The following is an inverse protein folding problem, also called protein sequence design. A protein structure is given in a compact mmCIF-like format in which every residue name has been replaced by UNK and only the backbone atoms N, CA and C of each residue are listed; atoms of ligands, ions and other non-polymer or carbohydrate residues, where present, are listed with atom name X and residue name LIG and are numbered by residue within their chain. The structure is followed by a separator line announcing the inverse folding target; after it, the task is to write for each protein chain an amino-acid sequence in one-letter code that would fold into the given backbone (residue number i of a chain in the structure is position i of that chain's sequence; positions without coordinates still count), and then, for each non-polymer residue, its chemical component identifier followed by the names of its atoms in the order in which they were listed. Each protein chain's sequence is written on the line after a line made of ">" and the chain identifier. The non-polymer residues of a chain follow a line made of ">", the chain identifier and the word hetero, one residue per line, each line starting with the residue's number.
data_IF_314322683402
#
_entry.id   IF_314322683402
#
_cell.length_a   1.000
_cell.length_b   1.000
_cell.length_c   1.000
_cell.angle_alpha   90.00
_cell.angle_beta   90.00
_cell.angle_gamma   90.00
#
_symmetry.space_group_name_H-M   'P 1'
#
loop_
_entity.id
_entity.type
_entity.pdbx_description
1 polymer ?
#
# COMPACT_ATOMS: atom_id res chain seq x y z
N UNK A 1 -49.64 5.23 27.13
CA UNK A 1 -48.15 5.67 27.81
C UNK A 1 -47.24 4.79 26.44
N UNK A 2 -47.95 3.26 25.90
CA UNK A 2 -47.32 2.15 25.23
C UNK A 2 -47.11 2.28 23.75
N UNK A 3 -48.43 3.20 23.65
CA UNK A 3 -48.00 3.69 22.13
C UNK A 3 -47.24 4.87 21.23
N UNK A 4 -46.49 5.56 22.13
CA UNK A 4 -45.61 6.64 21.54
C UNK A 4 -43.93 5.76 21.94
N UNK A 5 -43.65 4.48 22.61
CA UNK A 5 -43.03 4.11 22.70
C UNK A 5 -42.56 3.26 21.21
N UNK A 6 -43.51 2.50 20.98
CA UNK A 6 -43.54 2.04 19.33
C UNK A 6 -43.83 3.11 18.18
N UNK A 7 -44.58 3.92 18.16
CA UNK A 7 -44.49 4.85 17.69
C UNK A 7 -43.10 5.77 17.11
N UNK A 8 -42.12 5.55 18.26
CA UNK A 8 -40.81 6.41 18.22
C UNK A 8 -39.93 5.60 17.69
N UNK A 9 -40.02 4.24 18.15
CA UNK A 9 -39.16 2.58 17.26
C UNK A 9 -39.56 2.81 15.73
N UNK A 10 -40.90 2.46 15.54
CA UNK A 10 -41.42 2.57 13.80
C UNK A 10 -40.70 3.77 13.43
N UNK A 11 -40.54 4.84 13.79
CA UNK A 11 -40.27 5.74 12.81
C UNK A 11 -39.26 6.15 12.71
N UNK A 12 -38.51 5.51 14.07
CA UNK A 12 -36.60 5.26 13.74
C UNK A 12 -36.41 4.08 12.90
N UNK A 13 -37.35 3.29 12.73
CA UNK A 13 -37.24 1.94 12.20
C UNK A 13 -36.99 2.19 10.50
N UNK A 14 -38.31 3.43 10.41
CA UNK A 14 -38.33 3.53 9.03
C UNK A 14 -37.17 4.43 8.04
N UNK A 15 -36.96 5.37 9.29
CA UNK A 15 -35.44 6.58 9.24
C UNK A 15 -34.43 5.68 8.55
N UNK A 16 -34.09 4.20 9.06
CA UNK A 16 -32.41 3.83 9.02
C UNK A 16 -32.83 2.82 7.95
N UNK A 17 -34.46 2.41 7.67
CA UNK A 17 -34.30 1.55 6.70
C UNK A 17 -34.17 2.34 5.10
N UNK A 18 -34.73 3.35 5.09
CA UNK A 18 -34.70 4.32 4.08
C UNK A 18 -33.30 5.26 4.01
N UNK A 19 -32.88 5.54 4.97
CA UNK A 19 -31.22 5.90 4.81
C UNK A 19 -30.64 5.03 4.12
N UNK A 20 -30.54 3.67 5.19
CA UNK A 20 -29.34 2.59 4.28
C UNK A 20 -29.98 1.65 3.05
N UNK A 21 -31.37 1.88 3.10
CA UNK A 21 -31.43 1.61 1.20
C UNK A 21 -30.89 3.05 0.08
N UNK A 22 -30.92 4.28 0.68
CA UNK A 22 -30.44 5.31 -0.15
C UNK A 22 -28.94 4.80 -0.48
N UNK A 23 -28.07 4.70 1.03
CA UNK A 23 -26.96 4.45 0.77
C UNK A 23 -26.66 2.88 -0.27
N UNK A 24 -27.22 2.24 -0.14
CA UNK A 24 -27.31 0.73 -0.88
C UNK A 24 -27.14 1.02 -2.37
N UNK A 25 -28.43 1.96 -2.76
CA UNK A 25 -28.71 2.10 -3.87
C UNK A 25 -27.39 3.04 -4.58
N UNK A 26 -27.34 4.02 -4.02
CA UNK A 26 -26.19 4.81 -4.21
C UNK A 26 -24.68 3.93 -4.86
N UNK A 27 -24.16 3.07 -3.51
CA UNK A 27 -22.98 2.28 -3.68
C UNK A 27 -23.16 1.04 -5.08
N UNK A 28 -24.41 0.29 -5.56
CA UNK A 28 -24.81 -0.07 -6.28
C UNK A 28 -24.20 0.32 -7.80
N UNK A 29 -24.83 1.64 -7.98
CA UNK A 29 -25.01 2.24 -8.87
C UNK A 29 -23.13 3.01 -8.99
N UNK A 30 -22.63 3.25 -7.94
CA UNK A 30 -21.24 3.74 -8.01
C UNK A 30 -19.82 2.76 -8.04
N UNK A 31 -20.63 1.17 -7.66
CA UNK A 31 -19.28 0.05 -8.08
C UNK A 31 -18.73 0.20 -9.64
N UNK A 32 -19.43 0.16 -10.21
CA UNK A 32 -19.05 -0.02 -11.69
C UNK A 32 -18.25 0.87 -12.40
N UNK A 33 -18.55 1.79 -12.22
CA UNK A 33 -17.69 3.53 -12.54
C UNK A 33 -16.63 3.65 -11.95
N UNK A 34 -16.33 3.10 -10.65
CA UNK A 34 -15.28 3.06 -9.76
C UNK A 34 -14.05 2.07 -10.16
N UNK A 35 -14.89 0.97 -10.49
CA UNK A 35 -13.53 -0.43 -10.52
C UNK A 35 -13.20 0.05 -12.26
N UNK A 36 -13.68 0.62 -12.83
CA UNK A 36 -13.11 1.48 -14.53
C UNK A 36 -12.14 2.29 -13.96
N UNK A 37 -12.54 3.24 -13.40
CA UNK A 37 -11.23 4.47 -13.08
C UNK A 37 -10.72 3.60 -12.74
N UNK A 38 -10.30 2.94 -11.65
CA UNK A 38 -9.28 1.90 -10.96
C UNK A 38 -8.31 1.36 -12.36
N UNK A 39 -8.90 0.45 -12.99
CA UNK A 39 -8.44 -0.39 -14.00
C UNK A 39 -7.84 1.09 -14.82
N UNK A 40 -8.02 1.93 -15.33
CA UNK A 40 -7.54 2.90 -16.41
C UNK A 40 -6.77 3.28 -15.59
N UNK A 41 -6.65 3.96 -14.29
CA UNK A 41 -5.46 4.65 -13.21
C UNK A 41 -4.55 3.53 -13.84
N UNK A 42 -4.47 2.39 -13.25
CA UNK A 42 -3.64 1.60 -13.02
C UNK A 42 -3.14 1.35 -14.73
N UNK A 43 -4.09 1.04 -15.95
CA UNK A 43 -3.07 1.33 -17.25
C UNK A 43 -2.58 2.32 -17.39
N UNK A 44 -3.34 4.03 -16.53
CA UNK A 44 -2.38 4.72 -16.98
C UNK A 44 -0.82 5.13 -16.50
N UNK A 45 -1.01 4.44 -15.15
CA UNK A 45 0.16 4.49 -14.49
C UNK A 45 1.13 3.63 -14.70
N UNK A 46 0.56 2.65 -15.31
CA UNK A 46 1.69 1.90 -16.14
C UNK A 46 2.58 2.27 -17.33
N UNK A 47 2.14 3.31 -17.95
CA UNK A 47 2.69 3.56 -18.92
C UNK A 47 3.37 5.00 -19.00
N UNK A 48 3.06 5.32 -17.52
CA UNK A 48 4.12 6.26 -16.98
C UNK A 48 5.42 5.82 -16.35
N UNK A 49 5.19 5.07 -15.22
CA UNK A 49 6.41 4.16 -14.71
C UNK A 49 7.23 3.25 -15.46
N UNK A 50 6.83 2.71 -16.42
CA UNK A 50 7.34 1.62 -17.35
C UNK A 50 8.54 2.88 -18.81
N UNK A 51 8.92 2.27 -19.71
CA UNK A 51 8.90 2.00 -20.72
C UNK A 51 8.21 1.93 -21.40
N UNK A 52 8.34 1.47 -22.93
CA UNK A 52 7.46 1.05 -23.74
C UNK A 52 7.39 -0.65 -23.90
N UNK A 53 6.40 -1.10 -23.34
CA UNK A 53 6.39 -2.69 -23.84
C UNK A 53 4.74 -3.39 -24.73
N UNK A 54 5.15 -4.06 -25.27
CA UNK A 54 4.14 -4.61 -26.02
C UNK A 54 3.13 -5.59 -25.02
N UNK A 55 3.92 -6.28 -24.02
CA UNK A 55 2.68 -7.33 -23.48
C UNK A 55 2.91 -7.35 -22.12
N UNK A 56 2.41 -7.61 -21.41
CA UNK A 56 2.45 -7.71 -19.66
C UNK A 56 2.09 -8.79 -19.02
N UNK A 57 2.36 -9.78 -17.75
CA UNK A 57 2.28 -10.60 -17.23
C UNK A 57 2.25 -10.31 -15.64
N UNK A 58 0.82 -10.18 -15.34
CA UNK A 58 0.11 -9.79 -13.74
C UNK A 58 0.55 -11.14 -13.01
N UNK A 59 0.95 -10.61 -11.88
CA UNK A 59 1.40 -11.43 -10.56
C UNK A 59 0.85 -10.76 -9.45
N UNK A 60 -0.38 -11.75 -8.54
CA UNK A 60 -1.08 -10.91 -7.83
C UNK A 60 -0.05 -12.23 -6.33
N UNK A 61 0.23 -11.17 -5.51
CA UNK A 61 0.86 -11.74 -4.11
C UNK A 61 0.38 -11.24 -3.23
N UNK A 62 1.03 -11.37 -1.63
CA UNK A 62 0.74 -10.92 -0.51
C UNK A 62 2.09 -10.40 0.03
N UNK A 63 2.18 -9.14 0.56
CA UNK A 63 3.84 -9.20 1.39
C UNK A 63 3.40 -8.63 2.43
N UNK A 64 3.74 -8.90 3.89
CA UNK A 64 3.53 -8.24 5.16
C UNK A 64 2.02 -8.19 5.12
N UNK A 65 1.28 -9.30 4.91
CA UNK A 65 -0.07 -8.98 5.04
C UNK A 65 -1.07 -8.08 4.32
N UNK A 66 -0.15 -7.56 3.30
CA UNK A 66 -0.63 -6.33 2.39
C UNK A 66 -0.42 -6.62 0.79
N UNK A 67 -1.88 -6.78 -0.06
CA UNK A 67 -1.92 -7.22 -1.51
C UNK A 67 -0.76 -6.62 -2.11
N UNK A 68 -0.51 -7.03 -3.13
CA UNK A 68 0.74 -6.78 -4.08
C UNK A 68 0.79 -7.44 -5.35
N UNK A 69 0.76 -6.52 -6.57
CA UNK A 69 0.48 -6.95 -7.75
C UNK A 69 1.80 -6.16 -8.79
N UNK A 70 2.39 -7.41 -9.58
CA UNK A 70 4.08 -7.42 -9.88
C UNK A 70 3.18 -7.10 -11.46
N UNK A 71 3.42 -6.63 -12.10
CA UNK A 71 3.23 -6.35 -13.86
C UNK A 71 4.29 -6.75 -14.35
N UNK A 72 4.87 -7.65 -15.44
CA UNK A 72 6.52 -7.90 -15.55
C UNK A 72 6.07 -7.45 -17.35
N UNK A 73 6.70 -6.00 -17.53
CA UNK A 73 6.32 -5.54 -18.90
C UNK A 73 7.50 -6.49 -19.73
N UNK A 74 7.44 -6.89 -20.69
CA UNK A 74 8.11 -7.04 -22.16
C UNK A 74 8.00 -6.71 -23.46
N UNK A 75 9.26 -6.47 -24.04
CA UNK A 75 9.01 -5.70 -25.84
C UNK A 75 10.04 -6.86 -26.31
N UNK A 76 9.27 -7.35 -27.33
CA UNK A 76 9.71 -8.65 -28.43
C UNK A 76 10.04 -9.61 -27.46
N UNK A 77 9.89 -10.17 -26.37
CA UNK A 77 9.86 -11.18 -25.69
C UNK A 77 11.39 -10.75 -24.90
N UNK A 78 11.34 -9.66 -24.58
CA UNK A 78 12.37 -9.64 -23.54
C UNK A 78 12.13 -8.39 -22.23
N UNK A 79 12.12 -9.17 -21.20
CA UNK A 79 11.60 -8.24 -20.07
C UNK A 79 12.20 -7.00 -19.86
N UNK A 80 11.40 -5.51 -20.34
CA UNK A 80 12.00 -4.45 -20.13
C UNK A 80 11.62 -3.15 -18.83
N UNK A 81 10.57 -4.07 -18.05
CA UNK A 81 10.98 -3.59 -16.82
C UNK A 81 9.64 -4.59 -15.61
N UNK A 82 9.49 -4.02 -14.45
CA UNK A 82 8.74 -4.61 -13.84
C UNK A 82 7.83 -3.10 -13.01
N UNK A 83 6.22 -3.22 -12.95
CA UNK A 83 5.78 -2.30 -12.21
C UNK A 83 5.00 -2.80 -11.21
N UNK A 84 5.36 -2.31 -9.82
CA UNK A 84 4.68 -2.86 -8.83
C UNK A 84 3.84 -2.41 -8.21
N UNK A 85 2.33 -2.53 -7.74
CA UNK A 85 1.95 -1.52 -7.75
C UNK A 85 1.51 -1.97 -5.55
N UNK A 86 1.72 -1.46 -5.09
CA UNK A 86 1.81 -1.80 -3.38
C UNK A 86 0.76 -0.66 -2.39
N UNK A 87 0.60 -1.30 -1.43
CA UNK A 87 -0.20 0.01 -0.73
C UNK A 87 0.19 0.04 0.71
N UNK A 88 0.19 0.72 1.67
CA UNK A 88 0.55 1.02 3.24
C UNK A 88 -0.98 1.15 3.81
N UNK A 89 -0.94 1.07 5.03
CA UNK A 89 -2.15 1.24 5.87
C UNK A 89 -1.85 2.80 6.52
N UNK A 90 -0.44 2.72 6.61
CA UNK A 90 0.35 3.59 7.76
C UNK A 90 -0.04 4.92 7.39
N UNK A 91 -0.49 5.30 6.28
CA UNK A 91 -0.91 7.19 5.70
C UNK A 91 -1.30 7.87 7.30
N UNK A 92 -1.18 9.01 7.19
CA UNK A 92 -1.91 9.91 7.72
C UNK A 92 -3.45 10.09 8.02
N UNK A 93 -4.16 10.30 6.50
CA UNK A 93 -5.45 10.07 6.80
C UNK A 93 -6.22 8.48 6.00
N UNK A 94 -5.05 7.64 6.10
CA UNK A 94 -5.58 6.32 5.52
C UNK A 94 -4.63 5.80 4.70
N UNK A 95 -5.16 4.94 3.71
CA UNK A 95 -4.41 4.33 2.78
C UNK A 95 -3.91 5.00 1.34
N UNK A 96 -2.47 4.32 1.50
CA UNK A 96 -1.91 4.83 0.48
C UNK A 96 -1.40 3.82 -0.55
N UNK A 97 -2.19 3.93 -1.66
CA UNK A 97 -1.17 2.94 -3.24
C UNK A 97 -0.70 3.59 -3.94
N UNK A 98 0.47 2.87 -4.56
CA UNK A 98 1.26 3.25 -5.43
C UNK A 98 1.66 2.77 -6.61
N UNK A 99 2.31 2.80 -7.28
CA UNK A 99 2.99 1.87 -8.12
C UNK A 99 4.41 2.36 -8.82
N UNK A 100 5.49 1.51 -8.98
CA UNK A 100 7.24 1.86 -8.63
C UNK A 100 6.85 1.24 -9.90
N UNK A 101 7.68 1.53 -10.82
CA UNK A 101 8.48 0.94 -12.02
C UNK A 101 9.96 0.58 -11.73
N UNK A 102 10.18 -0.31 -12.05
CA UNK A 102 11.84 -0.74 -11.36
C UNK A 102 12.16 -1.19 -13.34
N UNK A 103 13.58 -0.47 -13.40
CA UNK A 103 14.25 -1.74 -14.39
C UNK A 103 14.61 -2.75 -14.12
N UNK A 104 15.53 -3.66 -14.93
CA UNK A 104 15.35 -5.25 -14.84
C UNK A 104 16.58 -5.39 -13.76
N UNK A 105 17.17 -4.10 -13.58
CA UNK A 105 18.49 -4.30 -13.09
C UNK A 105 18.11 -3.21 -11.37
N UNK A 106 16.67 -3.39 -10.87
CA UNK A 106 16.64 -2.97 -9.94
C UNK A 106 16.40 -1.49 -9.71
N UNK A 107 16.99 -0.28 -10.78
CA UNK A 107 16.35 0.88 -10.45
C UNK A 107 15.10 1.16 -10.54
N UNK A 108 14.96 2.45 -9.81
CA UNK A 108 13.71 2.53 -9.94
C UNK A 108 13.48 3.89 -10.92
N UNK A 109 12.68 3.89 -12.20
CA UNK A 109 12.42 4.39 -13.01
C UNK A 109 11.41 5.53 -12.81
N UNK A 110 10.16 5.35 -12.53
CA UNK A 110 9.16 6.28 -12.04
C UNK A 110 8.44 6.04 -10.80
N UNK A 111 7.49 6.52 -10.02
CA UNK A 111 6.87 6.20 -9.24
C UNK A 111 5.05 7.05 -9.09
N UNK A 112 4.58 6.34 -9.09
CA UNK A 112 2.84 7.00 -9.29
C UNK A 112 2.26 6.64 -8.24
N UNK A 113 1.58 7.43 -7.62
CA UNK A 113 0.71 7.46 -6.28
C UNK A 113 -0.82 7.11 -6.70
N UNK A 114 -1.48 6.06 -6.90
CA UNK A 114 -2.75 5.61 -7.73
C UNK A 114 -3.94 6.03 -7.00
N UNK A 115 -3.87 5.89 -5.48
CA UNK A 115 -4.95 6.15 -4.09
C UNK A 115 -4.05 7.16 -2.59
N UNK A 116 -5.12 8.12 -2.43
CA UNK A 116 -4.56 8.45 -1.43
C UNK A 116 -5.46 9.50 -0.85
N UNK A 117 -5.42 9.44 0.49
CA UNK A 117 -6.42 10.28 1.38
C UNK A 117 -6.36 11.54 2.33
N UNK A 118 -4.73 11.58 2.05
CA UNK A 118 -3.97 12.50 2.76
C UNK A 118 -4.55 14.06 3.08
N UNK A 119 -3.91 14.92 4.04
CA UNK A 119 -4.78 16.25 4.18
C UNK A 119 -3.87 16.96 3.25
N UNK A 120 -4.92 17.70 2.24
CA UNK A 120 -4.65 18.68 1.09
C UNK A 120 -3.64 19.86 1.80
N UNK A 121 -3.02 19.71 0.75
CA UNK A 121 -1.85 20.72 0.92
C UNK A 121 -0.33 20.80 1.46
N UNK A 122 -0.57 19.20 2.47
CA UNK A 122 0.16 18.65 3.46
C UNK A 122 0.75 17.06 2.34
N UNK A 123 0.26 16.62 3.28
CA UNK A 123 0.49 15.08 2.16
C UNK A 123 0.51 14.83 0.94
N UNK A 124 -1.07 15.32 0.24
CA UNK A 124 -1.33 15.72 -0.91
C UNK A 124 -0.18 16.13 -2.08
N UNK A 125 0.43 16.57 -1.81
CA UNK A 125 1.77 16.98 -2.25
C UNK A 125 2.80 15.60 -2.74
N UNK A 126 2.48 14.40 -2.52
CA UNK A 126 3.34 13.43 -2.92
C UNK A 126 2.90 12.97 -4.16
N UNK A 127 1.62 13.40 -4.49
CA UNK A 127 1.29 13.38 -6.08
C UNK A 127 1.67 14.71 -7.07
N UNK A 128 2.15 15.43 -6.74
CA UNK A 128 2.92 16.58 -7.78
C UNK A 128 4.10 15.76 -8.33
N UNK A 129 4.28 16.41 -9.75
CA UNK A 129 5.37 15.52 -10.47
C UNK A 129 6.48 16.41 -9.64
N UNK A 130 7.99 15.27 -9.24
CA UNK A 130 8.60 16.17 -9.03
C UNK A 130 8.60 16.71 -7.82
N UNK A 131 8.11 15.77 -6.66
CA UNK A 131 7.84 16.09 -5.15
C UNK A 131 9.22 15.34 -4.97
N UNK A 132 9.67 15.96 -3.32
CA UNK A 132 10.91 15.47 -2.41
C UNK A 132 11.25 13.92 -2.54
N UNK A 133 9.78 13.39 -2.59
CA UNK A 133 9.86 12.05 -2.28
C UNK A 133 10.51 11.26 -3.85
N UNK A 134 9.42 11.54 -4.49
CA UNK A 134 9.91 10.94 -5.92
C UNK A 134 11.18 11.55 -6.39
N UNK A 135 11.93 12.54 -6.21
CA UNK A 135 13.27 12.78 -6.58
C UNK A 135 14.12 11.84 -5.60
N UNK A 136 13.80 11.41 -4.34
CA UNK A 136 14.60 10.75 -3.61
C UNK A 136 15.30 9.35 -3.99
N UNK A 137 13.84 8.64 -4.89
CA UNK A 137 13.95 7.53 -5.61
C UNK A 137 14.22 7.31 -7.15
N UNK A 138 13.55 7.90 -7.89
CA UNK A 138 13.88 8.02 -9.18
C UNK A 138 15.61 8.42 -9.80
N UNK A 139 15.85 6.89 -10.27
CA UNK A 139 17.04 7.09 -10.91
C UNK A 139 18.22 6.14 -9.80
N UNK A 140 17.88 5.72 -8.88
CA UNK A 140 18.35 4.82 -7.45
C UNK A 140 17.70 3.96 -7.68
N UNK A 141 18.41 2.55 -6.83
CA UNK A 141 18.40 1.35 -6.52
C UNK A 141 18.25 1.14 -4.92
N UNK A 142 17.05 0.69 -5.10
CA UNK A 142 16.46 0.66 -3.14
C UNK A 142 17.80 0.05 -2.52
N UNK A 143 18.43 -1.34 -2.89
CA UNK A 143 19.77 -1.51 -2.62
C UNK A 143 20.70 -1.24 -1.77
N UNK A 144 20.75 0.11 -2.42
CA UNK A 144 22.06 1.28 -2.16
C UNK A 144 21.95 2.29 -1.33
N UNK A 145 20.07 2.12 -0.74
CA UNK A 145 19.79 3.37 -0.25
C UNK A 145 19.71 2.72 1.20
N UNK A 146 19.01 3.52 2.27
CA UNK A 146 18.65 3.49 3.46
C UNK A 146 17.05 4.03 3.44
N UNK A 147 16.42 2.90 3.39
CA UNK A 147 14.91 3.25 2.81
C UNK A 147 14.56 3.63 4.63
N UNK A 148 14.35 5.50 4.17
CA UNK A 148 13.63 5.41 5.49
C UNK A 148 14.01 7.09 5.18
N UNK A 149 13.13 8.16 5.72
CA UNK A 149 13.21 9.56 5.65
C UNK A 149 14.32 10.30 6.28
N UNK A 150 15.25 11.15 6.18
CA UNK A 150 16.30 11.54 6.43
C UNK A 150 15.81 12.27 8.25
N UNK A 151 14.74 12.50 8.46
CA UNK A 151 14.69 12.29 9.85
C UNK A 151 15.03 11.09 10.84
N UNK A 152 14.77 10.43 10.12
CA UNK A 152 14.99 8.81 11.27
C UNK A 152 16.15 8.36 10.70
N UNK A 153 17.66 9.31 9.85
CA UNK A 153 18.52 8.78 9.64
C UNK A 153 18.65 8.00 8.27
N UNK A 154 17.15 8.26 7.46
CA UNK A 154 17.26 7.16 5.69
C UNK A 154 17.63 8.19 5.09
N UNK A 155 17.90 7.85 3.54
CA UNK A 155 18.23 8.71 2.55
C UNK A 155 16.90 9.26 1.85
N UNK A 156 15.80 9.27 2.08
CA UNK A 156 14.80 9.88 1.50
C UNK A 156 14.23 11.20 2.05
N UNK A 157 14.03 12.23 1.54
CA UNK A 157 13.44 13.68 1.65
C UNK A 157 11.74 13.53 2.37
N UNK A 158 11.97 14.13 3.37
CA UNK A 158 10.01 14.20 3.37
C UNK A 158 9.42 15.07 3.14
N UNK A 159 8.58 14.79 2.71
CA UNK A 159 7.40 16.20 2.59
C UNK A 159 6.99 17.64 3.98
N UNK A 160 7.51 18.53 3.90
CA UNK A 160 7.17 19.71 4.66
C UNK A 160 5.79 19.27 5.45
N UNK A 161 6.11 19.40 6.48
CA UNK A 161 4.93 19.30 7.66
C UNK A 161 3.94 17.73 7.54
N UNK A 162 4.39 16.83 6.59
CA UNK A 162 4.30 15.47 6.40
C UNK A 162 4.60 14.32 6.49
N UNK A 163 5.55 14.35 7.60
CA UNK A 163 6.21 13.36 7.83
C UNK A 163 5.79 11.70 8.12
N UNK A 164 4.42 11.69 8.57
CA UNK A 164 3.92 10.26 8.31
C UNK A 164 3.74 9.93 7.32
N UNK A 165 2.97 10.76 6.26
CA UNK A 165 2.54 10.41 4.40
C UNK A 165 3.97 10.35 4.14
N UNK A 166 5.12 10.53 4.73
CA UNK A 166 6.82 10.74 4.22
C UNK A 166 6.85 9.17 4.17
N UNK A 167 6.93 8.58 5.72
CA UNK A 167 7.30 7.55 6.18
C UNK A 167 6.35 6.42 5.43
N UNK A 168 4.94 6.64 5.53
CA UNK A 168 4.06 5.63 4.51
C UNK A 168 4.14 5.66 3.12
N UNK A 169 4.57 6.53 2.65
CA UNK A 169 5.34 6.52 0.97
C UNK A 169 6.43 5.27 1.04
N UNK A 170 7.41 6.18 2.08
CA UNK A 170 8.39 4.64 1.47
C UNK A 170 8.55 3.41 2.38
N UNK A 171 7.22 3.09 3.11
CA UNK A 171 6.70 1.76 3.15
C UNK A 171 6.53 1.09 2.55
N UNK A 172 5.51 1.64 1.69
CA UNK A 172 4.80 1.40 0.58
C UNK A 172 5.68 0.91 -0.82
N UNK A 173 7.02 2.05 -0.76
CA UNK A 173 7.94 1.61 -1.68
C UNK A 173 8.79 0.41 -1.38
N UNK A 174 9.38 0.44 -0.14
CA UNK A 174 9.90 -0.84 0.25
C UNK A 174 9.52 -2.01 0.20
N UNK A 175 8.17 -2.34 0.39
CA UNK A 175 7.47 -3.18 -0.33
C UNK A 175 7.13 -3.53 -1.45
N UNK A 176 6.73 -2.44 -2.38
CA UNK A 176 6.88 -2.88 -3.88
C UNK A 176 8.49 -3.41 -4.43
N UNK A 177 9.50 -3.02 -3.41
CA UNK A 177 10.96 -3.68 -4.00
C UNK A 177 10.96 -4.62 -3.51
N UNK A 178 10.51 -5.67 -2.00
CA UNK A 178 10.72 -6.71 -2.05
C UNK A 178 9.92 -7.53 -3.36
N UNK A 179 8.73 -7.36 -3.55
CA UNK A 179 7.81 -7.97 -4.41
C UNK A 179 8.55 -7.79 -5.89
N UNK A 180 9.56 -6.80 -5.96
CA UNK A 180 10.38 -6.59 -7.28
C UNK A 180 10.92 -8.23 -7.14
N UNK A 181 11.46 -8.06 -6.13
CA UNK A 181 13.19 -8.91 -5.71
C UNK A 181 12.92 -10.38 -5.50
N UNK A 182 11.38 -10.09 -5.06
CA UNK A 182 10.99 -12.05 -5.24
C UNK A 182 10.58 -12.63 -6.41
N UNK A 183 10.07 -12.04 -7.55
CA UNK A 183 9.71 -11.72 -8.86
C UNK A 183 11.19 -11.39 -9.89
N UNK A 184 12.08 -11.00 -9.66
CA UNK A 184 13.35 -11.08 -10.34
C UNK A 184 14.31 -12.26 -9.53
N UNK A 185 13.67 -13.01 -8.65
CA UNK A 185 14.86 -13.93 -7.94
C UNK A 185 15.95 -13.25 -7.46
N UNK A 186 16.04 -11.89 -7.31
CA UNK A 186 17.59 -10.71 -6.92
C UNK A 186 17.11 -11.16 -5.24
N UNK A 187 18.38 -11.45 -4.40
CA UNK A 187 18.24 -11.40 -3.31
C UNK A 187 17.79 -9.64 -2.49
N UNK A 188 16.87 -9.83 -1.85
CA UNK A 188 16.21 -8.71 -1.38
C UNK A 188 17.58 -8.02 -0.37
N UNK A 189 18.33 -6.96 -0.60
CA UNK A 189 19.14 -6.40 0.56
C UNK A 189 18.16 -5.11 0.76
N UNK A 190 17.22 -5.19 1.61
CA UNK A 190 16.22 -4.24 2.19
C UNK A 190 16.81 -3.65 3.97
N UNK A 191 17.69 -2.16 3.62
CA UNK A 191 18.28 -1.62 4.47
C UNK A 191 17.33 -0.64 5.34
N UNK A 192 16.27 -1.36 5.85
CA UNK A 192 15.00 -0.64 6.16
C UNK A 192 15.67 -0.12 7.65
N UNK A 193 15.29 1.81 7.78
CA UNK A 193 15.52 2.52 9.02
C UNK A 193 14.17 1.53 9.68
N UNK A 194 14.15 1.33 10.71
CA UNK A 194 12.73 1.07 11.77
C UNK A 194 12.33 2.40 12.30
N UNK A 195 11.92 3.10 12.11
CA UNK A 195 11.12 4.33 12.36
C UNK A 195 10.40 4.18 13.19
N UNK A 196 10.17 4.23 14.74
CA UNK A 196 9.45 3.99 15.35
C UNK A 196 7.90 3.89 15.47
N UNK A 197 7.24 2.67 15.49
CA UNK A 197 6.09 2.42 15.68
C UNK A 197 5.11 3.56 16.25
N UNK A 198 4.36 4.21 15.70
CA UNK A 198 3.42 5.03 16.30
C UNK A 198 2.48 4.09 16.89
N UNK A 199 2.45 3.73 18.71
CA UNK A 199 1.38 3.84 19.24
C UNK A 199 0.80 5.16 19.84
N UNK A 200 0.27 5.32 18.84
CA UNK A 200 -1.46 6.24 19.97
C UNK A 200 -1.55 5.30 20.95
N UNK A 201 -1.27 5.54 21.99
CA UNK A 201 -2.36 5.46 23.08
C UNK A 201 -2.79 6.89 23.61
N UNK A 202 -3.58 6.82 23.80
CA UNK A 202 -4.53 7.92 24.38
C UNK A 202 -5.28 7.54 25.45
N UNK A 203 -4.53 6.98 26.78
CA UNK A 203 -4.83 6.90 28.26
C UNK A 203 -3.97 7.63 29.55
N UNK A 204 -5.09 8.67 29.76
CA UNK A 204 -4.73 9.07 31.09
C UNK A 204 -4.47 8.43 32.60
N UNK A 205 -3.63 8.75 32.93
CA UNK A 205 -3.96 9.02 34.22
C UNK A 205 -3.53 7.81 35.83
N UNK A 206 -2.79 8.12 36.17
CA UNK A 206 -2.74 7.88 37.69
C UNK A 206 -1.91 6.69 38.61
N UNK A 207 -1.07 7.24 39.20
CA UNK A 207 -0.35 6.68 40.75
C UNK A 207 0.02 5.32 40.72
N UNK A 208 1.49 5.97 40.76
CA UNK A 208 1.83 4.74 42.62
C UNK A 208 1.98 3.78 42.42
N UNK A 209 3.13 2.90 43.03
CA UNK A 209 3.28 2.17 43.83
C UNK A 209 4.35 1.10 43.38
N UNK A 210 5.52 1.07 44.49
CA UNK A 210 6.44 0.27 44.68
C UNK A 210 6.90 -0.88 44.81
N UNK A 211 7.73 -2.08 43.92
CA UNK A 211 8.24 -3.03 44.66
C UNK A 211 8.09 -4.23 44.81
N UNK A 212 9.23 -5.03 44.03
CA UNK A 212 10.33 -6.43 44.74
C UNK A 212 9.83 -7.55 44.05
N UNK A 213 10.49 -8.07 43.34
CA UNK A 213 11.54 -9.25 42.95
C UNK A 213 10.89 -10.51 43.25
N UNK A 214 11.73 -11.69 42.28
CA UNK A 214 12.00 -12.88 42.21
C UNK A 214 10.68 -13.50 41.58
N UNK A 215 11.04 -15.12 40.83
CA UNK A 215 12.26 -15.50 40.71
C UNK A 215 12.07 -17.02 39.69
N UNK A 216 12.48 -17.81 39.01
CA UNK A 216 12.52 -18.55 38.40
C UNK A 216 10.99 -19.68 38.35
N UNK A 217 12.08 -20.39 36.52
CA UNK A 217 11.07 -21.53 37.45
C UNK A 217 10.94 -22.01 35.11
N UNK A 218 11.58 -22.57 34.67
CA UNK A 218 11.45 -23.66 33.66
C UNK A 218 10.15 -24.55 33.40
N UNK A 219 10.38 -24.59 32.24
CA UNK A 219 9.93 -25.97 31.32
C UNK A 219 8.78 -25.99 30.76
N UNK A 220 8.73 -26.51 29.47
CA UNK A 220 7.97 -27.41 28.91
C UNK A 220 7.40 -27.26 27.30
N UNK A 221 8.06 -27.90 26.54
CA UNK A 221 7.84 -28.37 25.67
C UNK A 221 6.72 -28.67 24.53
N UNK A 222 6.41 -28.36 23.38
CA UNK A 222 5.75 -29.40 22.22
C UNK A 222 4.36 -28.12 21.43
N UNK A 223 4.81 -27.97 20.44
CA UNK A 223 4.91 -28.82 19.14
C UNK A 223 3.36 -28.40 18.71
N UNK A 224 3.20 -27.76 17.62
CA UNK A 224 2.37 -28.00 16.59
C UNK A 224 2.65 -26.84 15.21
N UNK A 225 3.18 -28.10 14.42
CA UNK A 225 3.32 -27.50 12.68
C UNK A 225 1.83 -27.04 11.99
N UNK A 226 1.89 -26.18 11.75
CA UNK A 226 0.69 -25.25 10.65
C UNK A 226 1.25 -25.04 9.44
N UNK A 227 1.47 -25.90 8.67
CA UNK A 227 1.71 -25.40 7.18
C UNK A 227 0.62 -25.16 6.60
N UNK A 228 0.69 -23.39 6.38
CA UNK A 228 -0.37 -22.79 5.27
C UNK A 228 0.56 -22.71 4.19
N UNK A 229 -0.20 -23.66 3.60
CA UNK A 229 0.19 -23.45 2.09
C UNK A 229 -0.76 -21.90 1.27
N UNK A 230 0.54 -21.32 0.83
CA UNK A 230 0.08 -20.18 -0.21
C UNK A 230 -0.32 -20.72 -1.54
N UNK A 231 -1.48 -20.50 -1.75
CA UNK A 231 -2.13 -20.54 -2.75
C UNK A 231 -1.59 -19.35 -3.98
N UNK A 232 -0.36 -19.46 -4.43
CA UNK A 232 -0.47 -18.62 -6.18
C UNK A 232 -1.21 -18.75 -6.86
N UNK A 233 -2.31 -18.05 -6.95
CA UNK A 233 -3.15 -18.08 -8.44
C UNK A 233 -2.52 -17.06 -9.42
N UNK A 234 -1.83 -18.09 -10.51
CA UNK A 234 -1.93 -17.40 -11.19
C UNK A 234 -3.18 -17.16 -12.92
N UNK A 235 -3.34 -15.54 -12.84
CA UNK A 235 -4.61 -15.32 -14.02
C UNK A 235 -3.14 -14.49 -14.59
N UNK A 236 -3.54 -15.28 -16.15
CA UNK A 236 -3.09 -14.84 -16.92
C UNK A 236 -4.12 -13.76 -17.77
N UNK A 237 -4.18 -12.42 -18.04
CA UNK A 237 -4.70 -11.57 -18.13
C UNK A 237 -3.90 -10.76 -19.79
N UNK A 238 -4.37 -12.09 -20.84
CA UNK A 238 -3.60 -11.06 -22.22
C UNK A 238 -4.34 -9.82 -22.28
N UNK A 239 -3.68 -8.61 -22.40
CA UNK A 239 -4.17 -7.51 -22.78
C UNK A 239 -3.45 -6.99 -24.02
N UNK A 240 -3.97 -8.08 -25.62
CA UNK A 240 -3.78 -7.14 -26.73
C UNK A 240 -4.17 -5.59 -26.88
N UNK A 241 -2.96 -4.90 -27.17
CA UNK A 241 -3.29 -3.48 -27.83
C UNK A 241 -3.74 -3.56 -29.16
N UNK A 242 -4.40 -2.73 -29.35
CA UNK A 242 -5.07 -3.01 -30.90
C UNK A 242 -4.28 -1.87 -31.96
N UNK A 243 -3.48 -2.48 -32.36
CA UNK A 243 -2.89 -1.48 -33.81
C UNK A 243 -3.15 -0.73 -34.63
N UNK A 244 -3.00 0.45 -34.23
CA UNK A 244 -2.83 1.50 -35.04
C UNK A 244 -2.53 1.51 -36.44
N UNK A 245 -3.76 1.18 -37.37
CA UNK A 245 -3.37 1.62 -38.96
C UNK A 245 -3.94 3.24 -38.84
#
# INVERSE_FOLDING_TARGET
>A
MKSTLFNMVMVLFVITLLASAGVGAVHMITEEPIAEARVKATREALKQVLPEFDETEVLRDTIENLPVTVHTASEKGRVVGYAVESMTKNGFSGVIRLMVGFAPDGQILNIRVLEQAETPGLGTKMVDAGNPLEKSFVGRNPAQMKLGVKKDGGDVDALTAATISSRAYVDAVSRAYKAYCEKAGVEAAVNTVSGASNTQNAGADGTSGASATRDAGADGASGASNNQETGTELSLIHISEPTRH
#
